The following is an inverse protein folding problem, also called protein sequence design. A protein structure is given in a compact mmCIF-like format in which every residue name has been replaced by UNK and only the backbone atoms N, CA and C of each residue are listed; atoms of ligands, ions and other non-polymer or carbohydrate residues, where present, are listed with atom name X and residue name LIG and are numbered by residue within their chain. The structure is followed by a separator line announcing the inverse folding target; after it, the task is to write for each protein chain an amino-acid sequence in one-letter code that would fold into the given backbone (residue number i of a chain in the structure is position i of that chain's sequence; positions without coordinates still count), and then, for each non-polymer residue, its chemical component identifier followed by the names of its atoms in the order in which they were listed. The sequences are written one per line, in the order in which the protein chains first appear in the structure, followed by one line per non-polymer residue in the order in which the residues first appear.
data_IF_512221400901
#
_entry.id   IF_512221400901
#
_cell.length_a   1.000
_cell.length_b   1.000
_cell.length_c   1.000
_cell.angle_alpha   90.00
_cell.angle_beta   90.00
_cell.angle_gamma   90.00
#
_symmetry.space_group_name_H-M   'P 1'
#
loop_
_entity.id
_entity.type
_entity.pdbx_description
1 polymer ?
#
# COMPACT_ATOMS: atom_id res chain seq x y z
N UNK A 1 -36.28 32.37 24.18
CA UNK A 1 -36.18 33.69 23.91
C UNK A 1 -34.99 34.38 25.51
N UNK A 2 -34.20 35.24 24.85
CA UNK A 2 -32.98 35.53 25.29
C UNK A 2 -31.74 35.11 25.00
N UNK A 3 -30.94 35.07 23.91
CA UNK A 3 -30.28 36.22 23.32
C UNK A 3 -29.13 36.86 24.52
N UNK A 4 -27.89 36.64 24.17
CA UNK A 4 -26.71 36.86 23.21
C UNK A 4 -25.24 36.77 23.70
N UNK A 5 -24.37 36.13 22.63
CA UNK A 5 -22.70 37.05 22.17
C UNK A 5 -21.85 37.35 23.77
N UNK A 6 -21.10 36.61 24.04
CA UNK A 6 -19.64 37.07 23.86
C UNK A 6 -18.75 36.71 23.04
N UNK A 7 -18.01 37.14 22.25
CA UNK A 7 -16.66 37.37 21.61
C UNK A 7 -16.07 36.17 21.52
N UNK A 8 -15.57 35.28 20.75
CA UNK A 8 -14.82 35.90 19.33
C UNK A 8 -14.01 37.42 19.57
N UNK A 9 -12.62 37.12 19.94
CA UNK A 9 -11.50 37.49 19.34
C UNK A 9 -10.27 37.69 20.32
N UNK A 10 -9.40 36.72 20.01
CA UNK A 10 -7.49 36.83 19.42
C UNK A 10 -7.48 35.58 18.44
N UNK A 11 -7.20 36.03 17.44
CA UNK A 11 -6.74 35.04 16.29
C UNK A 11 -5.80 36.28 15.78
N UNK A 12 -4.30 35.76 16.14
CA UNK A 12 -2.72 36.60 15.42
C UNK A 12 -2.65 37.35 15.99
N UNK A 13 -1.34 37.31 16.62
CA UNK A 13 0.33 38.02 16.39
C UNK A 13 1.17 37.36 16.92
N UNK A 14 2.29 36.43 16.74
CA UNK A 14 3.21 35.99 17.09
C UNK A 14 4.48 35.39 15.78
N UNK A 15 4.60 36.50 15.06
CA UNK A 15 5.76 36.34 14.25
C UNK A 15 7.04 35.68 14.24
N UNK A 16 7.38 35.34 13.34
CA UNK A 16 8.36 34.44 12.93
C UNK A 16 10.01 34.68 13.63
N UNK A 17 10.34 33.98 14.36
CA UNK A 17 12.06 34.26 14.67
C UNK A 17 12.44 32.68 14.44
N UNK A 18 12.78 32.08 13.10
CA UNK A 18 13.75 31.01 12.86
C UNK A 18 14.89 30.87 13.56
N UNK A 19 15.22 30.06 14.53
CA UNK A 19 16.67 29.87 14.66
C UNK A 19 17.29 29.06 13.26
N UNK A 20 18.25 30.32 12.64
CA UNK A 20 19.19 29.69 11.61
C UNK A 20 20.03 28.54 12.42
N UNK A 21 19.84 27.62 11.91
CA UNK A 21 20.47 26.01 11.82
C UNK A 21 21.87 26.58 11.09
N UNK A 22 22.90 25.80 11.98
CA UNK A 22 24.49 26.05 10.76
C UNK A 22 24.34 24.83 10.52
N UNK A 23 24.81 25.06 9.15
CA UNK A 23 25.08 23.98 8.21
C UNK A 23 26.39 23.52 8.44
N UNK A 24 26.93 22.95 9.68
CA UNK A 24 27.63 21.88 10.09
C UNK A 24 27.30 20.09 10.49
N UNK A 25 26.52 19.30 9.74
CA UNK A 25 26.17 18.00 10.02
C UNK A 25 25.50 17.39 8.89
N UNK A 26 26.77 17.14 8.07
CA UNK A 26 26.86 16.49 6.37
C UNK A 26 27.68 15.67 6.33
N UNK A 27 28.50 14.99 7.12
CA UNK A 27 29.71 14.51 7.13
C UNK A 27 29.83 12.97 8.47
N UNK A 28 28.85 13.29 8.82
CA UNK A 28 28.88 11.42 9.87
C UNK A 28 27.92 11.01 9.31
N UNK A 29 27.57 10.42 8.11
CA UNK A 29 26.95 9.18 7.90
C UNK A 29 27.46 8.04 7.02
N UNK A 30 28.83 8.25 7.38
CA UNK A 30 29.71 7.75 6.78
C UNK A 30 30.82 6.98 7.80
N UNK A 31 30.28 6.12 9.16
CA UNK A 31 31.12 5.75 9.62
C UNK A 31 30.55 4.28 10.23
N UNK A 32 29.70 3.99 9.29
CA UNK A 32 29.03 2.10 9.79
C UNK A 32 28.92 1.53 8.96
N UNK A 33 30.46 0.84 8.19
CA UNK A 33 30.42 -0.25 7.57
C UNK A 33 31.14 -1.11 8.44
N UNK A 34 30.35 -2.54 8.56
CA UNK A 34 31.22 -3.25 8.95
C UNK A 34 32.37 -4.04 8.23
N UNK A 35 33.97 -3.91 8.81
CA UNK A 35 35.14 -4.03 8.17
C UNK A 35 34.89 -5.89 8.13
N UNK A 36 34.67 -6.59 7.24
CA UNK A 36 34.68 -8.00 6.80
C UNK A 36 36.23 -8.49 7.56
N UNK A 37 36.51 -9.19 7.93
CA UNK A 37 37.95 -9.94 8.24
C UNK A 37 38.91 -9.63 9.29
N UNK A 38 39.05 -10.34 10.28
CA UNK A 38 40.35 -10.57 10.58
C UNK A 38 41.05 -11.38 10.18
N UNK A 39 42.81 -11.37 9.55
CA UNK A 39 43.59 -12.28 9.48
C UNK A 39 44.06 -13.27 9.94
N UNK A 40 44.04 -14.31 9.53
CA UNK A 40 44.96 -15.82 10.13
C UNK A 40 46.02 -15.35 10.87
N UNK A 41 46.13 -15.94 12.43
CA UNK A 41 47.29 -15.98 12.42
C UNK A 41 47.76 -17.21 12.79
N UNK A 42 49.52 -17.04 12.13
CA UNK A 42 50.26 -18.20 11.98
C UNK A 42 50.28 -19.60 13.29
N UNK A 43 50.69 -20.71 12.65
CA UNK A 43 50.72 -21.89 13.44
C UNK A 43 51.38 -21.87 14.80
N UNK A 44 50.82 -22.03 15.43
CA UNK A 44 51.68 -22.63 16.86
C UNK A 44 50.54 -24.15 17.05
N UNK A 45 51.50 -24.81 16.70
CA UNK A 45 51.62 -26.10 17.45
C UNK A 45 51.52 -26.57 19.26
N UNK A 46 50.29 -26.97 19.58
CA UNK A 46 50.51 -27.28 21.20
C UNK A 46 49.18 -28.21 21.17
N UNK A 47 49.36 -29.26 21.24
CA UNK A 47 47.98 -30.58 21.95
C UNK A 47 47.63 -29.76 23.55
N UNK A 48 46.94 -30.01 23.83
CA UNK A 48 46.05 -30.43 25.61
C UNK A 48 45.58 -28.61 25.80
N UNK A 49 44.14 -29.29 25.62
CA UNK A 49 43.01 -28.77 26.47
C UNK A 49 42.00 -29.16 25.30
N UNK A 50 41.60 -30.18 25.39
CA UNK A 50 40.19 -31.01 25.02
C UNK A 50 39.54 -31.33 26.50
N UNK A 51 38.44 -30.69 27.06
CA UNK A 51 37.63 -30.71 28.32
C UNK A 51 37.39 -29.46 28.94
N UNK A 52 36.45 -28.98 29.43
CA UNK A 52 36.16 -27.88 29.23
C UNK A 52 35.10 -26.81 28.89
N UNK A 53 34.39 -28.02 27.66
CA UNK A 53 33.05 -27.54 26.42
C UNK A 53 31.70 -28.42 27.20
N UNK A 54 31.54 -29.18 27.80
CA UNK A 54 30.43 -30.14 28.27
C UNK A 54 29.86 -29.86 29.40
N UNK A 55 29.47 -28.77 29.52
CA UNK A 55 27.91 -28.25 31.14
C UNK A 55 27.27 -27.19 30.62
N UNK A 56 26.22 -27.28 31.12
CA UNK A 56 25.08 -26.18 31.27
C UNK A 56 24.34 -25.64 29.87
N UNK A 57 23.63 -26.12 29.24
CA UNK A 57 22.60 -25.45 29.06
C UNK A 57 21.34 -26.96 28.96
N UNK A 58 20.60 -27.15 30.21
CA UNK A 58 19.44 -27.88 30.39
C UNK A 58 18.79 -26.91 30.36
N UNK A 59 17.29 -26.76 29.38
CA UNK A 59 16.01 -25.80 29.69
C UNK A 59 15.07 -26.15 30.65
N UNK A 60 15.05 -25.43 31.66
CA UNK A 60 14.47 -25.29 32.82
C UNK A 60 13.13 -25.76 32.64
N UNK A 61 12.14 -26.60 33.23
CA UNK A 61 10.93 -26.90 32.83
C UNK A 61 9.46 -26.71 33.70
N UNK A 62 10.01 -25.33 34.39
CA UNK A 62 9.05 -24.53 35.33
C UNK A 62 8.29 -23.45 34.93
N UNK A 63 8.07 -23.55 33.71
CA UNK A 63 7.15 -21.97 33.59
C UNK A 63 6.35 -22.73 32.28
N UNK A 64 5.98 -23.84 32.08
CA UNK A 64 5.24 -23.86 31.14
C UNK A 64 3.74 -24.55 31.36
N UNK A 65 3.33 -24.23 32.84
CA UNK A 65 1.98 -24.72 33.15
C UNK A 65 1.33 -23.64 33.23
N UNK A 66 0.98 -22.38 32.82
CA UNK A 66 -0.02 -21.23 33.39
C UNK A 66 -0.79 -21.41 31.58
N UNK A 67 -0.38 -21.74 30.75
CA UNK A 67 -1.30 -20.68 29.70
C UNK A 67 -2.01 -21.77 28.75
N UNK A 68 -3.10 -22.60 29.10
CA UNK A 68 -4.18 -23.59 28.86
C UNK A 68 -4.16 -22.87 26.69
N UNK A 69 -3.33 -23.10 25.98
CA UNK A 69 -3.71 -23.11 24.75
C UNK A 69 -3.48 -24.70 23.86
N UNK A 70 -4.48 -24.94 23.79
CA UNK A 70 -4.95 -25.94 23.41
C UNK A 70 -3.76 -26.49 21.71
N UNK A 71 -2.71 -26.61 21.60
CA UNK A 71 -2.26 -27.05 20.28
C UNK A 71 -2.87 -27.91 19.49
N UNK A 72 -3.76 -27.78 18.43
CA UNK A 72 -4.03 -29.02 17.47
C UNK A 72 -2.75 -28.25 16.96
N UNK A 73 -2.26 -29.92 16.52
CA UNK A 73 -0.91 -30.30 15.81
C UNK A 73 -1.88 -29.92 14.01
N UNK A 74 -1.60 -29.09 13.34
CA UNK A 74 -1.38 -29.06 11.89
C UNK A 74 -0.02 -29.32 10.69
N UNK A 75 0.36 -30.60 11.04
CA UNK A 75 1.77 -30.71 10.27
C UNK A 75 1.25 -30.35 8.62
N UNK A 76 2.35 -28.97 8.64
CA UNK A 76 2.26 -28.27 7.72
C UNK A 76 3.58 -28.70 6.48
N UNK A 77 3.26 -29.77 5.45
CA UNK A 77 4.47 -30.44 4.88
C UNK A 77 4.82 -29.35 3.93
N UNK A 78 6.09 -29.17 4.51
CA UNK A 78 7.45 -28.60 3.65
C UNK A 78 7.84 -28.59 2.46
N UNK A 79 6.87 -28.69 1.27
CA UNK A 79 6.94 -28.90 -0.06
C UNK A 79 8.82 -27.98 -0.62
N UNK A 80 9.73 -28.21 -0.97
CA UNK A 80 10.40 -27.53 -2.13
C UNK A 80 10.39 -27.22 -3.10
N UNK A 81 10.68 -25.46 -2.88
CA UNK A 81 10.56 -24.79 -4.23
C UNK A 81 11.89 -24.71 -5.55
N UNK A 82 11.61 -25.35 -6.55
CA UNK A 82 12.71 -25.60 -6.86
C UNK A 82 13.34 -24.33 -7.70
N UNK A 83 14.61 -24.04 -7.53
CA UNK A 83 15.08 -22.35 -8.08
C UNK A 83 15.12 -22.45 -9.53
N UNK A 84 14.11 -22.30 -10.47
CA UNK A 84 14.84 -21.88 -11.76
C UNK A 84 15.79 -21.01 -12.14
N UNK A 85 16.75 -21.72 -12.52
CA UNK A 85 18.10 -20.93 -13.60
C UNK A 85 17.55 -20.44 -14.61
N UNK A 86 17.24 -19.23 -15.58
CA UNK A 86 17.26 -19.51 -16.91
C UNK A 86 18.19 -18.41 -17.24
N UNK A 87 19.40 -18.85 -17.92
CA UNK A 87 20.58 -18.20 -18.62
C UNK A 87 19.76 -17.67 -19.97
N UNK A 88 20.21 -16.30 -20.42
CA UNK A 88 19.82 -15.68 -21.43
C UNK A 88 20.59 -16.66 -22.82
N UNK A 89 20.09 -16.59 -24.18
CA UNK A 89 21.24 -16.37 -25.06
C UNK A 89 20.34 -16.36 -26.47
N UNK A 90 20.35 -15.57 -26.94
CA UNK A 90 20.23 -15.58 -28.86
C UNK A 90 19.49 -15.83 -29.36
N UNK A 91 19.45 -14.92 -30.21
CA UNK A 91 18.74 -14.99 -32.43
C UNK A 91 17.31 -14.39 -32.56
N UNK A 92 17.73 -13.27 -32.52
CA UNK A 92 16.30 -12.66 -33.72
C UNK A 92 17.54 -13.17 -34.45
N UNK A 93 16.25 -13.65 -36.04
CA UNK A 93 16.82 -13.28 -37.45
C UNK A 93 15.74 -12.25 -38.17
N UNK A 94 16.24 -11.80 -39.02
CA UNK A 94 15.67 -10.69 -39.65
C UNK A 94 15.08 -11.22 -40.86
N UNK A 95 14.11 -10.70 -41.40
CA UNK A 95 13.37 -11.77 -42.74
C UNK A 95 13.13 -10.18 -43.58
N UNK A 96 13.14 -9.90 -44.46
CA UNK A 96 12.81 -8.44 -45.47
C UNK A 96 12.01 -9.10 -46.06
N UNK A 97 11.84 -7.59 -46.92
CA UNK A 97 9.94 -7.65 -47.13
C UNK A 97 9.63 -8.26 -48.82
N UNK A 98 8.88 -9.25 -49.19
CA UNK A 98 8.19 -9.21 -50.38
C UNK A 98 7.00 -8.31 -50.79
N UNK A 99 7.29 -7.36 -51.64
CA UNK A 99 6.07 -6.62 -52.31
C UNK A 99 5.62 -7.80 -53.66
N UNK A 100 4.41 -7.33 -53.24
CA UNK A 100 3.21 -8.21 -54.20
C UNK A 100 2.51 -6.58 -54.95
N UNK A 101 2.58 -6.43 -55.98
CA UNK A 101 2.59 -5.90 -57.35
C UNK A 101 0.73 -5.96 -56.71
N UNK A 102 -0.07 -5.64 -56.83
CA UNK A 102 -1.29 -6.02 -57.26
C UNK A 102 -2.27 -5.32 -58.35
N UNK A 103 -2.50 -5.59 -59.33
CA UNK A 103 -2.74 -4.78 -60.26
C UNK A 103 -4.64 -3.95 -59.84
N UNK A 104 -4.15 -2.46 -60.56
CA UNK A 104 -5.29 -1.11 -60.39
C UNK A 104 -6.29 -2.10 -61.68
N UNK A 105 -7.41 -2.57 -60.54
CA UNK A 105 -8.89 -2.71 -61.49
C UNK A 105 -9.61 -1.13 -61.62
N UNK A 106 -9.74 -0.51 -62.76
CA UNK A 106 -10.20 0.97 -63.10
C UNK A 106 -11.93 0.11 -63.10
N UNK A 107 -12.90 0.52 -61.78
CA UNK A 107 -14.25 0.23 -62.12
C UNK A 107 -14.55 1.83 -61.94
N UNK A 108 -15.02 2.07 -63.46
CA UNK A 108 -15.27 3.22 -64.38
C UNK A 108 -17.39 3.69 -63.20
N UNK A 109 -17.86 4.61 -63.32
CA UNK A 109 -18.45 5.89 -62.66
C UNK A 109 -19.35 4.98 -62.14
N UNK A 110 -19.71 4.76 -61.24
CA UNK A 110 -21.25 5.29 -60.59
C UNK A 110 -21.67 6.24 -59.75
N UNK A 111 -22.83 7.19 -60.14
CA UNK A 111 -23.33 8.75 -59.59
C UNK A 111 -23.48 8.37 -58.64
N UNK A 112 -23.25 9.56 -58.32
CA UNK A 112 -23.46 9.83 -56.18
C UNK A 112 -24.85 10.01 -56.22
N UNK A 113 -24.88 9.15 -55.35
CA UNK A 113 -26.64 9.21 -54.55
C UNK A 113 -26.59 9.91 -53.50
N UNK A 114 -27.04 11.72 -53.77
CA UNK A 114 -27.29 11.92 -51.99
C UNK A 114 -28.52 10.99 -51.61
N UNK A 115 -27.81 10.55 -50.67
CA UNK A 115 -28.85 10.19 -49.37
C UNK A 115 -28.20 9.24 -48.05
N UNK A 116 -27.32 10.71 -47.70
CA UNK A 116 -26.48 10.62 -46.50
C UNK A 116 -27.49 10.77 -45.58
N UNK A 117 -28.53 9.53 -45.22
CA UNK A 117 -28.70 9.33 -44.01
C UNK A 117 -27.52 9.06 -42.88
N UNK A 118 -28.29 9.83 -41.54
CA UNK A 118 -27.49 10.59 -40.40
C UNK A 118 -26.85 8.98 -40.15
N UNK A 119 -25.73 8.68 -40.55
CA UNK A 119 -24.96 7.59 -39.51
C UNK A 119 -24.72 8.37 -38.23
N UNK A 120 -25.09 7.54 -37.09
CA UNK A 120 -24.86 8.32 -35.54
C UNK A 120 -23.31 8.42 -35.83
N UNK A 121 -22.67 10.50 -35.71
CA UNK A 121 -21.37 10.60 -35.97
C UNK A 121 -21.05 10.04 -34.04
N UNK A 122 -20.63 9.12 -34.21
CA UNK A 122 -19.74 8.31 -32.98
C UNK A 122 -19.30 9.92 -32.36
N UNK A 123 -19.02 10.26 -31.03
CA UNK A 123 -18.27 11.36 -30.61
C UNK A 123 -16.95 10.64 -30.19
N UNK A 124 -15.96 11.07 -30.97
CA UNK A 124 -14.46 10.45 -30.44
C UNK A 124 -13.43 11.60 -29.61
N UNK A 125 -13.35 10.87 -28.25
CA UNK A 125 -12.89 11.94 -27.84
C UNK A 125 -11.06 11.87 -27.58
N UNK A 126 -10.48 12.70 -27.15
CA UNK A 126 -8.98 12.41 -27.27
C UNK A 126 -7.93 11.84 -25.93
N UNK A 127 -7.39 11.30 -25.83
CA UNK A 127 -6.80 11.01 -24.34
C UNK A 127 -6.57 12.62 -22.93
N UNK A 128 -6.22 13.20 -23.34
CA UNK A 128 -6.43 14.09 -23.13
C UNK A 128 -7.58 14.54 -22.11
N UNK A 129 -9.06 14.78 -22.91
CA UNK A 129 -10.50 15.16 -22.72
C UNK A 129 -10.96 14.07 -21.50
N UNK A 130 -10.72 12.63 -22.35
CA UNK A 130 -11.05 11.24 -21.51
C UNK A 130 -10.19 12.09 -19.59
N UNK A 131 -8.82 12.36 -19.73
CA UNK A 131 -7.98 12.49 -18.77
C UNK A 131 -9.07 13.31 -17.86
N UNK A 132 -9.30 14.65 -18.09
CA UNK A 132 -9.69 15.51 -17.81
C UNK A 132 -11.45 15.14 -17.29
N UNK A 133 -12.22 14.51 -17.77
CA UNK A 133 -13.67 14.12 -17.76
C UNK A 133 -13.41 12.97 -16.55
N UNK A 134 -12.38 12.02 -16.18
CA UNK A 134 -12.15 11.13 -15.61
C UNK A 134 -11.61 11.55 -14.45
N UNK A 135 -11.42 12.83 -14.26
CA UNK A 135 -9.84 13.51 -13.01
C UNK A 135 -8.72 12.83 -12.82
N UNK A 136 -8.46 12.48 -14.21
CA UNK A 136 -6.70 11.15 -13.54
C UNK A 136 -5.49 11.90 -14.73
N UNK A 137 -4.41 11.33 -14.45
CA UNK A 137 -3.64 11.88 -15.36
C UNK A 137 -3.67 11.01 -16.87
N UNK A 138 -3.05 11.79 -17.68
CA UNK A 138 -3.15 11.11 -19.70
C UNK A 138 -2.33 9.91 -19.70
N UNK A 139 -1.35 9.75 -18.80
CA UNK A 139 -0.43 8.35 -18.49
C UNK A 139 -1.28 7.14 -17.49
N UNK A 140 -2.14 7.82 -16.76
CA UNK A 140 -2.90 6.94 -16.28
C UNK A 140 -4.17 6.48 -17.39
N UNK A 141 -4.63 7.11 -17.80
CA UNK A 141 -5.34 6.49 -18.93
C UNK A 141 -5.06 5.58 -19.98
N UNK A 142 -3.88 6.16 -20.59
CA UNK A 142 -3.14 5.21 -21.34
C UNK A 142 -2.40 3.89 -20.64
N UNK A 143 -2.25 3.62 -19.35
CA UNK A 143 -2.01 2.42 -18.63
C UNK A 143 -3.49 1.57 -18.32
N UNK A 144 -4.37 2.43 -18.16
CA UNK A 144 -6.00 1.46 -18.09
C UNK A 144 -6.09 1.10 -19.42
N UNK A 145 -6.37 2.00 -20.93
CA UNK A 145 -6.53 1.61 -22.01
C UNK A 145 -5.61 0.38 -22.51
N UNK A 146 -4.58 0.12 -21.68
CA UNK A 146 -3.53 -1.17 -21.81
C UNK A 146 -4.13 -2.28 -21.01
N UNK A 147 -4.19 -2.17 -19.92
CA UNK A 147 -4.70 -3.22 -19.24
C UNK A 147 -6.46 -3.78 -19.08
N UNK A 148 -7.35 -2.38 -19.72
CA UNK A 148 -8.67 -3.29 -19.91
C UNK A 148 -8.91 -2.93 -21.86
N UNK A 149 -7.66 -3.07 -22.26
CA UNK A 149 -7.98 -3.54 -23.62
C UNK A 149 -8.74 -4.43 -24.73
N UNK A 150 -9.18 -5.50 -23.57
CA UNK A 150 -10.25 -6.47 -24.25
C UNK A 150 -11.75 -5.73 -24.47
N UNK A 151 -11.94 -5.01 -23.16
CA UNK A 151 -13.56 -3.89 -23.31
C UNK A 151 -13.25 -2.98 -23.67
N UNK A 152 -12.50 -2.31 -24.23
CA UNK A 152 -12.40 -1.13 -25.21
C UNK A 152 -12.73 -1.78 -26.87
N UNK A 153 -12.99 -0.48 -27.18
CA UNK A 153 -12.90 -0.21 -28.39
C UNK A 153 -11.57 -0.10 -29.45
N UNK A 154 -11.59 -1.04 -30.21
CA UNK A 154 -10.13 -1.18 -30.93
C UNK A 154 -9.42 0.34 -31.03
N UNK A 155 -10.26 1.32 -31.59
CA UNK A 155 -9.67 3.15 -31.38
C UNK A 155 -8.79 3.32 -30.07
N UNK A 156 -9.19 2.77 -28.80
CA UNK A 156 -8.75 3.17 -27.65
C UNK A 156 -7.46 2.40 -27.44
N UNK A 157 -7.18 1.06 -28.30
CA UNK A 157 -5.77 0.43 -28.16
C UNK A 157 -5.86 0.66 -29.36
N UNK A 158 -4.93 1.31 -30.08
CA UNK A 158 -4.91 0.84 -31.90
C UNK A 158 -3.35 0.40 -31.78
N UNK A 159 -2.38 -0.18 -32.68
CA UNK A 159 -1.39 -0.94 -33.42
C UNK A 159 -0.36 0.76 -33.40
N UNK A 160 1.05 0.46 -32.84
CA UNK A 160 2.04 1.75 -32.90
C UNK A 160 1.94 2.67 -34.09
N UNK A 161 1.77 3.69 -33.76
CA UNK A 161 1.68 4.88 -34.59
C UNK A 161 0.42 6.13 -35.18
N UNK A 162 -0.31 5.23 -34.55
CA UNK A 162 -1.67 5.65 -34.36
C UNK A 162 -2.42 6.58 -33.19
N UNK A 163 -3.39 7.32 -33.08
CA UNK A 163 -3.49 8.27 -32.21
C UNK A 163 -4.73 7.51 -31.36
N UNK A 164 -4.44 7.27 -30.38
CA UNK A 164 -5.98 6.77 -29.42
C UNK A 164 -7.05 7.82 -29.28
N UNK A 165 -8.26 7.58 -29.70
CA UNK A 165 -9.15 7.99 -29.38
C UNK A 165 -9.86 7.06 -28.65
N UNK A 166 -11.36 7.26 -27.87
CA UNK A 166 -12.09 6.89 -27.35
C UNK A 166 -13.69 7.06 -27.32
N UNK A 167 -14.75 6.21 -27.39
CA UNK A 167 -16.07 6.68 -27.95
C UNK A 167 -16.52 6.47 -26.08
N UNK A 168 -18.09 7.11 -26.17
CA UNK A 168 -18.89 7.05 -24.81
C UNK A 168 -19.02 5.74 -24.24
N UNK A 169 -18.41 4.68 -25.02
CA UNK A 169 -18.94 2.90 -24.26
C UNK A 169 -17.21 3.16 -23.30
N UNK A 170 -16.35 3.77 -24.18
CA UNK A 170 -14.76 3.41 -23.40
C UNK A 170 -14.69 4.29 -22.46
N UNK A 171 -15.38 5.53 -22.71
CA UNK A 171 -15.36 6.31 -21.18
C UNK A 171 -16.43 5.50 -20.00
N UNK A 172 -17.25 4.71 -20.31
CA UNK A 172 -18.31 4.78 -18.99
C UNK A 172 -17.56 3.44 -18.55
N UNK A 173 -16.76 2.42 -19.68
CA UNK A 173 -16.03 1.36 -18.94
C UNK A 173 -14.63 1.54 -18.15
N UNK A 174 -13.93 3.03 -18.40
CA UNK A 174 -13.06 3.67 -17.97
C UNK A 174 -13.65 4.40 -16.34
N UNK A 175 -14.35 4.65 -16.81
CA UNK A 175 -15.18 5.20 -15.20
C UNK A 175 -15.54 3.71 -14.18
N UNK A 176 -16.44 3.36 -14.63
CA UNK A 176 -16.33 1.45 -13.59
C UNK A 176 -15.14 1.35 -12.91
N UNK A 177 -14.17 1.03 -13.87
CA UNK A 177 -12.32 0.75 -13.76
C UNK A 177 -11.95 1.65 -12.56
N UNK A 178 -12.29 2.84 -12.70
CA UNK A 178 -11.27 4.02 -12.14
C UNK A 178 -12.35 3.57 -10.30
N UNK A 179 -13.28 3.53 -10.68
CA UNK A 179 -14.49 3.73 -9.30
C UNK A 179 -13.97 1.64 -8.72
N UNK A 180 -13.86 0.97 -8.94
CA UNK A 180 -13.65 -0.05 -8.73
C UNK A 180 -12.35 -0.31 -7.96
N UNK A 181 -11.38 0.37 -9.08
CA UNK A 181 -9.87 0.82 -8.17
C UNK A 181 -10.01 1.73 -7.31
N UNK A 182 -10.96 2.44 -6.99
CA UNK A 182 -10.40 3.17 -5.74
C UNK A 182 -11.19 3.11 -4.45
N UNK A 183 -12.06 1.41 -4.45
CA UNK A 183 -12.58 0.74 -3.61
C UNK A 183 -11.37 0.13 -3.19
N UNK A 184 -10.18 -0.05 -3.83
CA UNK A 184 -8.99 -1.20 -3.43
C UNK A 184 -9.22 -2.49 -3.98
N UNK A 185 -9.60 -2.91 -5.09
CA UNK A 185 -9.93 -3.60 -6.23
C UNK A 185 -8.69 -3.76 -6.63
N UNK A 186 -8.00 -4.83 -7.19
CA UNK A 186 -6.44 -5.35 -8.32
C UNK A 186 -7.31 -5.36 -9.41
N UNK A 187 -6.69 -4.76 -10.19
CA UNK A 187 -6.84 -4.91 -11.66
C UNK A 187 -7.60 -6.25 -12.57
N UNK A 188 -6.87 -7.12 -11.93
CA UNK A 188 -7.84 -8.63 -11.99
C UNK A 188 -9.38 -9.02 -11.76
N UNK A 189 -9.52 -8.47 -10.41
CA UNK A 189 -10.87 -8.51 -10.05
C UNK A 189 -11.72 -7.24 -10.76
N UNK A 190 -10.77 -6.19 -11.16
CA UNK A 190 -11.67 -5.44 -12.23
C UNK A 190 -12.35 -5.75 -12.91
N UNK A 191 -11.36 -6.77 -14.17
CA UNK A 191 -11.56 -7.30 -15.09
C UNK A 191 -12.57 -8.18 -15.00
N UNK A 192 -12.46 -9.08 -13.84
CA UNK A 192 -13.69 -9.91 -13.80
C UNK A 192 -15.15 -8.99 -13.38
N UNK A 193 -15.02 -8.43 -12.92
CA UNK A 193 -16.42 -7.55 -12.74
C UNK A 193 -16.77 -7.01 -13.87
N UNK A 194 -15.76 -6.23 -14.84
CA UNK A 194 -16.08 -5.48 -15.82
C UNK A 194 -16.61 -6.43 -17.03
N UNK A 195 -16.28 -7.64 -16.86
CA UNK A 195 -17.14 -8.92 -17.62
C UNK A 195 -18.42 -9.29 -17.34
N UNK A 196 -18.89 -9.01 -16.29
CA UNK A 196 -20.39 -8.78 -15.63
C UNK A 196 -20.80 -7.65 -15.65
N UNK A 197 -20.81 -6.87 -15.93
CA UNK A 197 -21.39 -5.66 -16.42
C UNK A 197 -21.77 -5.64 -17.69
N UNK A 198 -23.08 -5.33 -17.95
CA UNK A 198 -23.54 -5.34 -19.69
C UNK A 198 -23.30 -3.89 -19.48
N UNK A 199 -22.57 -3.21 -20.65
CA UNK A 199 -22.38 -2.00 -20.90
C UNK A 199 -22.98 -1.89 -22.50
N UNK A 200 -24.36 -1.03 -21.93
CA UNK A 200 -25.17 -0.73 -23.47
C UNK A 200 -24.49 -0.67 -24.71
N UNK A 201 -24.06 -1.95 -25.61
CA UNK A 201 -23.99 -2.18 -26.77
C UNK A 201 -24.51 -0.55 -27.58
N UNK A 202 -23.60 0.43 -28.09
CA UNK A 202 -24.07 1.36 -29.47
C UNK A 202 -24.95 0.12 -29.73
N UNK A 203 -26.52 0.95 -30.54
CA UNK A 203 -27.33 -0.33 -30.76
C UNK A 203 -26.83 -0.65 -31.78
N UNK A 204 -26.72 -1.96 -32.45
CA UNK A 204 -25.75 -2.48 -33.46
C UNK A 204 -26.77 -2.21 -34.35
N UNK A 205 -26.48 -1.55 -35.66
CA UNK A 205 -27.13 -0.66 -36.75
C UNK A 205 -27.96 -2.08 -37.39
N UNK A 206 -29.02 -2.12 -36.71
CA UNK A 206 -30.17 -3.42 -37.44
C UNK A 206 -29.97 -2.87 -38.89
N UNK A 207 -29.34 -4.05 -39.37
CA UNK A 207 -29.76 -4.10 -41.01
C UNK A 207 -31.07 -3.90 -41.06
N UNK A 208 -31.83 -2.75 -41.46
CA UNK A 208 -33.12 -2.52 -42.19
C UNK A 208 -33.69 -3.84 -42.64
N UNK A 209 -34.47 -4.41 -42.58
CA UNK A 209 -35.14 -5.54 -42.58
C UNK A 209 -36.60 -4.54 -43.08
N UNK A 210 -37.55 -4.50 -44.66
CA UNK A 210 -38.13 -3.53 -45.30
C UNK A 210 -39.27 -3.92 -44.91
N UNK A 211 -40.19 -3.64 -43.39
CA UNK A 211 -41.75 -4.37 -43.62
C UNK A 211 -42.53 -2.94 -43.65
N UNK A 212 -42.95 -3.03 -44.97
CA UNK A 212 -43.87 -1.94 -45.71
C UNK A 212 -45.25 -1.66 -44.48
N UNK A 213 -46.31 -0.80 -44.73
CA UNK A 213 -47.12 0.12 -45.28
C UNK A 213 -48.27 -0.76 -44.28
N UNK A 214 -48.96 0.12 -43.46
CA UNK A 214 -50.21 0.52 -43.25
C UNK A 214 -51.49 -0.55 -42.82
N UNK A 215 -51.97 0.13 -41.52
CA UNK A 215 -53.37 0.62 -41.75
C UNK A 215 -53.75 0.77 -40.28
N UNK A 216 -54.10 2.73 -40.54
CA UNK A 216 -55.01 3.37 -39.81
C UNK A 216 -56.17 2.60 -39.70
N UNK A 217 -56.41 2.20 -38.35
CA UNK A 217 -58.50 2.35 -37.66
C UNK A 217 -58.30 3.07 -36.46
N UNK A 218 -59.63 2.99 -35.87
CA UNK A 218 -60.08 4.37 -35.16
C UNK A 218 -60.17 3.60 -33.88
N UNK A 219 -60.73 4.75 -32.80
CA UNK A 219 -61.49 4.01 -31.65
C UNK A 219 -60.81 3.64 -30.47
N UNK A 220 -59.99 4.20 -29.71
CA UNK A 220 -58.95 3.42 -28.42
C UNK A 220 -59.56 4.42 -27.23
N UNK A 221 -59.65 5.55 -27.18
CA UNK A 221 -59.48 6.93 -26.02
C UNK A 221 -60.22 6.29 -24.81
N UNK A 222 -61.21 5.55 -24.21
CA UNK A 222 -61.36 5.06 -23.11
C UNK A 222 -61.11 3.76 -22.50
N UNK A 223 -60.61 3.56 -23.70
CA UNK A 223 -59.58 1.86 -22.61
C UNK A 223 -58.12 2.57 -22.27
N UNK A 224 -57.46 3.69 -23.12
CA UNK A 224 -56.51 3.90 -22.19
C UNK A 224 -56.32 4.80 -21.39
N UNK A 225 -57.53 5.95 -21.10
CA UNK A 225 -57.83 5.80 -19.48
C UNK A 225 -57.89 5.33 -18.45
N UNK A 226 -58.53 3.96 -18.54
CA UNK A 226 -58.93 2.80 -17.07
C UNK A 226 -57.34 2.29 -16.96
N UNK A 227 -56.75 1.78 -18.14
CA UNK A 227 -54.99 1.14 -18.19
C UNK A 227 -54.16 2.18 -17.28
N UNK A 228 -54.34 3.65 -17.62
CA UNK A 228 -53.74 4.70 -16.80
C UNK A 228 -53.86 4.77 -16.05
N UNK A 229 -54.96 4.78 -15.16
CA UNK A 229 -55.76 4.83 -13.67
C UNK A 229 -55.19 3.21 -13.04
N UNK A 230 -55.12 2.03 -13.91
CA UNK A 230 -54.76 1.10 -12.88
C UNK A 230 -53.05 1.13 -13.01
N UNK A 231 -52.71 1.47 -14.13
CA UNK A 231 -51.40 1.85 -13.52
C UNK A 231 -50.40 3.07 -12.19
N UNK A 232 -51.75 4.00 -12.15
CA UNK A 232 -51.44 4.90 -11.14
C UNK A 232 -51.45 4.39 -9.74
N UNK A 233 -52.52 3.22 -9.87
CA UNK A 233 -53.10 2.28 -8.39
C UNK A 233 -51.78 1.90 -8.22
N UNK A 234 -50.90 1.19 -9.13
CA UNK A 234 -49.47 0.16 -9.01
C UNK A 234 -48.57 0.94 -8.74
N UNK A 235 -48.49 2.10 -9.15
CA UNK A 235 -47.56 3.16 -8.94
C UNK A 235 -47.91 3.29 -7.13
N UNK A 236 -48.80 3.67 -6.61
CA UNK A 236 -48.91 4.18 -5.42
C UNK A 236 -49.12 2.82 -4.66
N UNK A 237 -49.27 1.54 -4.90
CA UNK A 237 -48.84 0.74 -4.14
C UNK A 237 -47.09 1.10 -4.09
N UNK A 238 -46.90 0.87 -5.16
CA UNK A 238 -44.79 0.59 -4.96
C UNK A 238 -44.44 1.37 -4.27
N UNK A 239 -45.27 3.12 -3.91
CA UNK A 239 -44.86 4.61 -3.31
C UNK A 239 -44.80 3.90 -1.68
N UNK A 240 -45.79 3.43 -1.88
CA UNK A 240 -46.13 3.14 0.30
C UNK A 240 -45.48 1.97 0.37
N UNK A 241 -45.16 0.66 -0.26
CA UNK A 241 -44.10 -0.35 -0.17
C UNK A 241 -42.88 0.55 0.26
N UNK A 242 -42.25 1.60 -0.58
CA UNK A 242 -41.17 2.37 -0.30
C UNK A 242 -40.80 2.80 1.07
N UNK A 243 -41.94 3.48 1.23
CA UNK A 243 -42.57 4.37 2.66
C UNK A 243 -42.42 3.32 3.48
N UNK A 244 -42.55 1.84 3.46
CA UNK A 244 -42.57 0.93 4.52
C UNK A 244 -41.05 0.44 4.93
N UNK A 245 -40.10 1.49 3.79
CA UNK A 245 -38.75 0.61 4.23
C UNK A 245 -37.72 1.91 5.13
N UNK A 246 -38.28 2.95 4.91
CA UNK A 246 -37.97 4.12 5.54
C UNK A 246 -37.13 3.26 7.36
N UNK A 247 -38.49 3.17 8.00
CA UNK A 247 -37.92 2.48 9.21
C UNK A 247 -36.98 1.75 9.22
N UNK A 248 -36.63 0.36 8.32
CA UNK A 248 -35.46 0.22 8.06
C UNK A 248 -34.04 0.67 7.90
N UNK A 249 -34.18 1.80 6.59
CA UNK A 249 -33.05 2.29 6.45
C UNK A 249 -32.88 3.50 7.79
N UNK A 250 -33.27 3.81 9.00
CA UNK A 250 -33.20 4.58 9.80
C UNK A 250 -32.35 3.93 11.04
N UNK A 251 -33.23 2.66 10.96
CA UNK A 251 -32.78 1.96 12.01
C UNK A 251 -31.33 1.20 11.42
N UNK A 252 -30.38 0.89 11.01
CA UNK A 252 -29.45 0.71 9.55
C UNK A 252 -28.53 1.98 9.92
N UNK A 253 -29.01 3.24 9.97
CA UNK A 253 -27.70 4.22 10.25
C UNK A 253 -27.86 4.40 11.40
N UNK A 254 -28.72 4.18 12.46
CA UNK A 254 -27.89 4.02 13.78
C UNK A 254 -27.31 3.13 13.93
N UNK A 255 -27.61 1.98 13.55
CA UNK A 255 -25.79 0.81 13.85
C UNK A 255 -24.91 1.06 13.36
N UNK A 256 -24.32 1.96 12.05
CA UNK A 256 -23.54 2.39 11.22
C UNK A 256 -23.20 3.73 12.34
N UNK A 257 -23.76 4.27 12.71
CA UNK A 257 -23.14 5.45 13.78
C UNK A 257 -22.97 4.88 15.09
N UNK A 258 -23.27 4.18 15.96
CA UNK A 258 -22.96 3.08 17.19
C UNK A 258 -21.72 2.45 16.37
N UNK A 259 -21.41 1.94 15.25
CA UNK A 259 -19.82 1.05 14.75
C UNK A 259 -19.00 2.41 14.52
N UNK A 260 -19.44 3.68 14.42
CA UNK A 260 -18.32 4.70 14.10
C UNK A 260 -17.87 5.57 15.58
N UNK A 261 -18.76 5.35 16.55
CA UNK A 261 -18.26 5.76 17.99
C UNK A 261 -17.93 4.96 18.53
N UNK A 262 -18.03 3.62 18.52
CA UNK A 262 -16.78 2.65 19.09
C UNK A 262 -15.86 2.28 18.14
N UNK A 263 -15.63 2.90 16.91
CA UNK A 263 -14.69 2.33 16.51
C UNK A 263 -13.37 4.26 16.60
N UNK A 264 -14.33 5.07 16.81
CA UNK A 264 -13.29 6.21 18.04
C UNK A 264 -12.68 6.06 18.89
N UNK A 265 -14.16 5.19 19.63
CA UNK A 265 -13.80 5.40 21.43
C UNK A 265 -12.01 4.17 21.10
N UNK A 266 -12.30 3.09 20.13
CA UNK A 266 -10.82 2.15 19.84
C UNK A 266 -9.88 2.83 19.81
N UNK A 267 -9.79 4.35 18.35
CA UNK A 267 -8.53 5.16 18.46
C UNK A 267 -8.37 5.78 19.70
N UNK A 268 -9.04 6.23 20.31
CA UNK A 268 -8.83 6.89 21.49
C UNK A 268 -8.18 6.32 22.87
N UNK A 269 -8.68 5.13 22.60
CA UNK A 269 -7.34 4.06 23.36
C UNK A 269 -6.45 3.37 22.52
N UNK A 270 -6.19 3.51 21.37
CA UNK A 270 -5.04 3.11 21.24
C UNK A 270 -3.67 4.32 21.15
N UNK A 271 -4.54 5.55 20.85
CA UNK A 271 -3.62 6.82 21.27
C UNK A 271 -2.96 7.01 22.68
N UNK A 272 -3.72 6.65 23.69
CA UNK A 272 -3.36 6.89 25.04
C UNK A 272 -2.57 5.48 25.64
N UNK A 273 -2.76 4.38 24.74
CA UNK A 273 -1.68 3.13 24.93
C UNK A 273 -0.47 3.87 24.21
N UNK A 274 -0.28 4.19 23.14
CA UNK A 274 0.60 4.63 22.36
C UNK A 274 1.26 5.83 23.57
N UNK A 275 0.69 6.95 24.01
CA UNK A 275 1.29 7.89 24.92
C UNK A 275 2.28 6.92 26.03
N UNK A 276 1.37 6.30 26.58
CA UNK A 276 1.90 5.10 27.39
C UNK A 276 2.95 4.44 27.44
N UNK A 277 3.31 3.90 25.99
CA UNK A 277 3.70 3.35 25.77
C UNK A 277 5.62 3.92 25.56
N UNK A 278 5.42 5.26 24.89
CA UNK A 278 6.47 6.08 24.79
C UNK A 278 6.84 6.95 26.39
N UNK A 279 6.47 6.96 27.38
CA UNK A 279 6.36 7.18 28.96
C UNK A 279 7.55 6.12 29.01
N UNK A 280 6.88 5.29 28.80
CA UNK A 280 7.75 3.54 29.60
C UNK A 280 9.21 3.55 28.81
N UNK A 281 8.99 3.84 27.40
CA UNK A 281 10.37 3.60 26.80
C UNK A 281 11.23 5.21 26.90
N UNK A 282 10.67 5.76 27.51
CA UNK A 282 11.99 6.81 28.21
C UNK A 282 12.19 6.80 29.27
N UNK A 283 10.89 6.37 30.61
CA UNK A 283 11.86 5.61 31.70
C UNK A 283 12.57 4.54 31.44
N UNK A 284 12.47 3.96 30.76
CA UNK A 284 13.38 2.55 30.62
C UNK A 284 14.68 3.04 29.69
N UNK A 285 14.96 4.43 29.39
CA UNK A 285 16.01 4.92 28.74
C UNK A 285 16.94 5.17 29.96
N UNK A 286 16.28 6.55 30.95
CA UNK A 286 16.45 6.78 32.20
C UNK A 286 16.87 5.97 33.15
N UNK A 287 16.17 4.74 33.27
CA UNK A 287 17.15 3.37 34.15
C UNK A 287 17.99 2.88 33.63
N UNK A 288 18.05 2.79 32.50
CA UNK A 288 19.42 2.36 32.00
C UNK A 288 20.65 3.05 31.93
N UNK A 289 20.44 4.82 31.97
CA UNK A 289 21.47 5.46 31.80
C UNK A 289 22.03 5.34 33.60
N UNK A 290 20.96 5.60 34.67
CA UNK A 290 21.03 5.46 35.63
C UNK A 290 22.20 4.14 36.21
N UNK A 291 21.62 2.81 35.76
CA UNK A 291 22.47 1.81 35.95
C UNK A 291 23.89 1.84 35.23
N UNK A 292 23.83 2.64 34.11
CA UNK A 292 25.36 2.95 33.49
C UNK A 292 26.23 3.37 34.06
N UNK A 293 25.70 4.74 35.04
CA UNK A 293 26.49 5.44 35.47
C UNK A 293 26.77 4.72 36.58
N UNK A 294 26.05 4.15 37.27
CA UNK A 294 26.50 3.22 38.41
C UNK A 294 27.51 2.22 38.31
N UNK A 295 27.53 1.49 37.12
CA UNK A 295 28.00 0.37 36.87
C UNK A 295 29.49 1.35 36.15
N UNK A 296 29.62 2.66 35.82
CA UNK A 296 31.10 3.38 35.53
C UNK A 296 31.46 3.93 37.16
N UNK A 297 30.83 4.12 38.42
CA UNK A 297 31.28 4.12 39.43
C UNK A 297 32.26 3.43 40.26
N UNK A 298 31.54 1.92 40.26
CA UNK A 298 31.77 0.85 40.61
C UNK A 298 33.42 0.68 40.06
N UNK A 299 33.18 0.40 38.64
CA UNK A 299 34.33 0.02 37.92
C UNK A 299 35.57 1.47 38.06
N UNK A 300 35.49 2.75 38.09
CA UNK A 300 36.54 3.79 38.41
C UNK A 300 36.69 3.06 40.60
N UNK A 301 35.75 3.19 41.31
CA UNK A 301 36.32 2.49 42.28
C UNK A 301 36.97 1.15 42.82
N UNK A 302 36.54 0.17 41.54
CA UNK A 302 37.55 -1.07 41.74
C UNK A 302 39.01 -0.63 41.09
N UNK A 303 38.73 0.24 40.20
CA UNK A 303 40.26 0.49 39.59
C UNK A 303 40.75 0.85 40.20
N UNK A 304 40.78 2.07 41.39
CA UNK A 304 41.72 2.79 42.46
C UNK A 304 41.95 1.85 43.57
N UNK A 305 41.08 0.79 43.71
CA UNK A 305 41.54 -0.23 44.57
C UNK A 305 42.45 -1.14 43.97
N UNK A 306 42.34 -1.29 42.91
CA UNK A 306 43.15 -2.24 42.27
C UNK A 306 44.48 -1.57 42.12
N UNK A 307 44.72 -0.20 41.42
CA UNK A 307 46.18 0.62 41.77
C UNK A 307 46.91 0.56 42.94
N UNK A 308 45.65 1.05 44.05
CA UNK A 308 46.21 1.07 45.84
C UNK A 308 46.82 -0.08 46.01
N UNK A 309 46.17 -1.31 45.79
CA UNK A 309 46.44 -2.71 46.24
C UNK A 309 48.08 -3.19 45.66
N UNK A 310 48.37 -2.34 44.41
CA UNK A 310 49.31 -2.90 43.68
C UNK A 310 50.43 -1.51 43.58
N UNK A 311 50.80 -1.12 44.30
CA UNK A 311 51.23 0.46 44.53
C UNK A 311 51.74 0.02 46.14
N UNK A 312 50.93 -0.56 47.39
CA UNK A 312 50.73 -1.23 48.71
C UNK A 312 52.20 -2.57 48.78
N UNK A 313 51.68 -3.20 47.64
CA UNK A 313 52.38 -4.78 47.43
C UNK A 313 53.78 -4.33 46.77
N UNK A 314 54.09 -2.97 45.57
CA UNK A 314 55.08 -3.08 45.72
C UNK A 314 56.25 -1.84 46.42
N UNK A 315 55.44 -1.46 47.28
CA UNK A 315 56.53 -0.67 48.45
C UNK A 315 57.16 -2.14 49.69
N UNK A 316 56.06 -2.79 49.86
CA UNK A 316 56.65 -3.90 50.75
C UNK A 316 57.66 -4.67 49.81
N UNK A 317 57.24 -5.10 48.58
CA UNK A 317 58.74 -5.69 47.96
C UNK A 317 59.48 -4.79 47.95
N UNK A 318 59.44 -3.76 47.71
CA UNK A 318 60.84 -2.69 47.81
C UNK A 318 61.41 -2.89 49.08
N UNK A 319 60.70 -2.61 50.57
CA UNK A 319 61.42 -2.70 51.98
C UNK A 319 61.89 -3.98 52.09
N UNK A 320 61.31 -5.09 51.57
CA UNK A 320 61.87 -6.51 51.76
C UNK A 320 63.35 -6.98 50.99
N UNK A 321 63.43 -6.34 49.70
CA UNK A 321 64.79 -6.13 48.38
C UNK A 321 65.68 -5.42 49.63
N UNK A 322 65.13 -4.37 50.45
CA UNK A 322 66.33 -3.27 51.13
C UNK A 322 67.05 -4.18 52.26
N UNK A 323 65.57 -4.70 52.82
CA UNK A 323 66.04 -5.73 53.84
C UNK A 323 67.07 -6.78 53.74
N UNK A 324 67.13 -7.31 52.46
CA UNK A 324 67.69 -8.56 51.94
C UNK A 324 69.49 -7.83 51.47
N UNK A 325 69.34 -7.19 50.46
CA UNK A 325 70.81 -6.58 50.06
C UNK A 325 71.76 -5.78 51.46
N UNK A 326 71.00 -6.11 52.76
CA UNK A 326 71.96 -4.97 53.58
C UNK A 326 71.99 -3.52 53.59
N UNK A 327 71.45 -3.06 52.92
CA UNK A 327 71.81 -1.57 52.54
C UNK A 327 70.68 -0.71 54.13
N UNK A 328 69.83 -1.34 55.10
CA UNK A 328 69.69 -0.82 56.30
C UNK A 328 70.36 -1.30 57.20
N UNK A 329 71.98 -0.71 57.30
CA UNK A 329 72.97 -1.15 57.96
C UNK A 329 72.56 -0.11 58.90
N UNK A 330 71.85 0.18 59.88
CA UNK A 330 71.60 0.67 61.12
C UNK A 330 72.68 1.14 62.29
N UNK A 331 73.86 2.01 62.29
CA UNK A 331 74.49 1.55 63.47
C UNK A 331 73.89 1.50 64.65
N UNK A 332 74.04 0.37 65.64
CA UNK A 332 73.52 0.44 66.64
C UNK A 332 74.46 1.40 67.57
#
# INVERSE_FOLDING_TARGET
MALNCRQTAEVWTRERREPRVPTLMRCLASMNQPTRQPCSPPFLTGRILRGWCRRRLQPNPVLSQRLGVDSESRTISARPRARCGRSASSQTPCLAPLGHHFPVFAIQGHAPVPNAMNAPTVTRKSVTAVANELAVSPDTVRRYAKEFAPYLSNEASPKSGSTRTFDERDIAVLKAAREQMSSGLNHESVRAKLAMMDFPDEPAQVEAEPVGETQVQPSVEFQSVTTAMLTLVDAVAQTQAQLATLPEINHRLGQITETIHAQQAMQDQMSTMAEDINDLTMKNAQLSEELQATRRQGLTWFIWFLVGTVAACSALAGVMFLMRTGLLNLPV
#
